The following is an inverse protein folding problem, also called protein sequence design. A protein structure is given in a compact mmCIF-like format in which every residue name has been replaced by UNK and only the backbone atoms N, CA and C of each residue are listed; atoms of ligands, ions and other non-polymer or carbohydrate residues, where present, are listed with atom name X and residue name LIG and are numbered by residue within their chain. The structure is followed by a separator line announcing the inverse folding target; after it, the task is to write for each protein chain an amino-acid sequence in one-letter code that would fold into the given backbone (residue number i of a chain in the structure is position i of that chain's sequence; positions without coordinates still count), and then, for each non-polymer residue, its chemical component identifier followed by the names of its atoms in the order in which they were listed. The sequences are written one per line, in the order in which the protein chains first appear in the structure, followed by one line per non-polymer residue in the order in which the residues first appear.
data_IF_414683301533
#
_entry.id   IF_414683301533
#
_cell.length_a   1.000
_cell.length_b   1.000
_cell.length_c   1.000
_cell.angle_alpha   90.00
_cell.angle_beta   90.00
_cell.angle_gamma   90.00
#
_symmetry.space_group_name_H-M   'P 1'
#
loop_
_entity.id
_entity.type
_entity.pdbx_description
1 polymer ?
#
# COMPACT_ATOMS: atom_id res chain seq x y z
N UNK A 1 3.62 -9.10 -13.76
CA UNK A 1 4.18 -8.37 -12.96
C UNK A 1 3.03 -7.09 -12.85
N UNK A 2 2.95 -7.48 -11.51
CA UNK A 2 1.87 -6.06 -10.73
C UNK A 2 2.60 -5.60 -9.61
N UNK A 3 2.60 -4.11 -10.08
CA UNK A 3 3.19 -3.11 -8.92
C UNK A 3 1.88 -2.50 -8.55
N UNK A 4 2.04 -2.10 -6.82
CA UNK A 4 0.86 -0.97 -6.38
C UNK A 4 1.92 -0.09 -5.88
N UNK A 5 1.22 1.01 -5.81
CA UNK A 5 1.65 2.01 -5.54
C UNK A 5 0.67 2.93 -4.22
N UNK A 6 0.80 3.57 -3.50
CA UNK A 6 -0.20 3.95 -2.45
C UNK A 6 -0.56 5.54 -3.09
N UNK A 7 -1.74 6.02 -2.53
CA UNK A 7 -1.83 7.01 -3.91
C UNK A 7 -2.98 7.80 -3.00
N UNK A 8 -3.32 9.26 -3.07
CA UNK A 8 -4.24 10.10 -2.64
C UNK A 8 -5.21 10.71 -3.82
N UNK A 9 -4.19 10.94 -4.36
CA UNK A 9 -4.64 11.15 -5.94
C UNK A 9 -4.67 10.81 -7.72
N UNK A 10 -3.99 9.55 -7.54
CA UNK A 10 -4.01 8.71 -8.17
C UNK A 10 -3.14 8.91 -9.47
N UNK A 11 -2.12 9.73 -9.07
CA UNK A 11 -0.89 10.42 -10.04
C UNK A 11 0.42 10.21 -9.30
N UNK A 12 0.40 10.55 -7.76
CA UNK A 12 1.63 10.42 -7.13
C UNK A 12 1.49 9.50 -5.93
N UNK A 13 2.87 9.43 -5.30
CA UNK A 13 3.09 8.26 -4.45
C UNK A 13 2.48 9.21 -3.02
N UNK A 14 1.83 8.48 -2.21
CA UNK A 14 2.21 8.85 -0.63
C UNK A 14 2.92 9.24 -0.35
N UNK A 15 3.41 10.03 0.12
CA UNK A 15 4.16 9.95 1.68
C UNK A 15 4.47 9.19 2.82
N UNK A 16 2.22 9.26 2.96
CA UNK A 16 2.18 8.39 4.10
C UNK A 16 1.62 7.11 4.04
N UNK A 17 1.61 6.06 3.93
CA UNK A 17 1.04 4.68 3.58
C UNK A 17 -0.30 4.55 4.45
N UNK A 18 -0.66 5.03 5.69
CA UNK A 18 -1.25 4.57 6.71
C UNK A 18 -2.67 5.39 6.24
N UNK A 19 -2.56 6.61 5.68
CA UNK A 19 -3.14 7.48 5.17
C UNK A 19 -3.83 7.68 3.73
N UNK A 20 -3.03 7.12 3.05
CA UNK A 20 -3.79 6.49 1.24
C UNK A 20 -4.88 6.24 1.36
N UNK A 21 -6.09 6.62 0.72
CA UNK A 21 -7.08 5.71 0.57
C UNK A 21 -6.92 4.67 -0.26
N UNK A 22 -6.01 4.59 -1.50
CA UNK A 22 -5.77 3.71 -2.13
C UNK A 22 -4.81 3.30 -2.86
N UNK A 23 -5.14 2.00 -3.81
CA UNK A 23 -3.79 1.63 -4.32
C UNK A 23 -3.87 2.22 -6.20
N UNK A 24 -2.89 2.41 -6.12
CA UNK A 24 -2.59 2.05 -8.33
C UNK A 24 -2.16 0.61 -8.25
N UNK A 25 -2.77 0.00 -9.07
CA UNK A 25 -1.96 -1.25 -9.24
C UNK A 25 -1.54 -1.37 -11.09
N UNK A 26 -0.59 -0.90 -11.19
CA UNK A 26 -0.21 -1.27 -12.54
C UNK A 26 0.47 -2.97 -13.22
N UNK A 27 -0.33 -3.12 -13.89
CA UNK A 27 0.48 -4.29 -14.17
C UNK A 27 1.04 -4.23 -15.63
N UNK A 28 2.40 -5.15 -15.66
CA UNK A 28 3.55 -5.10 -16.48
C UNK A 28 3.44 -6.13 -17.02
N UNK A 29 4.12 -6.11 -18.49
CA UNK A 29 4.55 -7.18 -19.09
C UNK A 29 5.24 -7.15 -20.15
N UNK A 30 6.49 -7.90 -20.47
CA UNK A 30 7.06 -7.27 -21.68
C UNK A 30 7.69 -5.76 -21.24
N UNK A 31 8.07 -5.38 -20.10
CA UNK A 31 8.51 -4.26 -20.09
C UNK A 31 7.85 -3.43 -19.99
N UNK A 32 6.73 -3.36 -20.23
CA UNK A 32 5.33 -2.27 -20.47
C UNK A 32 4.62 -2.35 -19.78
N UNK A 33 3.83 -1.37 -19.37
CA UNK A 33 2.80 -1.25 -18.38
C UNK A 33 1.42 -1.36 -19.45
N UNK A 34 0.88 -2.63 -19.43
CA UNK A 34 -0.58 -2.85 -20.05
C UNK A 34 -1.97 -2.62 -19.34
N UNK A 35 -1.64 -2.61 -18.21
CA UNK A 35 -2.91 -2.01 -17.29
C UNK A 35 -2.91 -0.94 -16.28
N UNK A 36 -3.74 -0.45 -16.10
CA UNK A 36 -4.00 -0.01 -14.70
C UNK A 36 -5.12 0.17 -13.87
N UNK A 37 -5.43 -0.01 -12.51
CA UNK A 37 -6.48 -0.37 -11.80
C UNK A 37 -6.42 0.56 -10.15
N UNK A 38 -7.16 1.14 -9.63
CA UNK A 38 -7.54 1.36 -8.67
C UNK A 38 -8.40 0.80 -7.54
N UNK A 39 -7.40 0.20 -6.19
CA UNK A 39 -7.97 -0.30 -5.33
C UNK A 39 -8.04 0.21 -4.13
N UNK A 40 -9.47 0.14 -3.38
CA UNK A 40 -9.32 0.69 -2.64
C UNK A 40 -8.68 0.24 -1.34
N UNK A 41 -8.04 0.90 -0.24
CA UNK A 41 -7.05 0.07 0.54
C UNK A 41 -7.47 -0.77 1.36
N UNK A 42 -8.62 -0.48 1.87
CA UNK A 42 -8.88 -1.58 2.93
C UNK A 42 -10.09 -2.15 2.45
N UNK A 43 -10.43 -1.68 1.32
CA UNK A 43 -11.50 -2.74 0.35
C UNK A 43 -13.23 -2.29 1.40
N UNK A 44 -12.98 -0.90 1.44
CA UNK A 44 -14.56 -0.48 1.88
C UNK A 44 -15.43 -0.45 1.32
N UNK A 45 -15.27 -0.43 -0.25
CA UNK A 45 -15.81 0.07 -1.33
C UNK A 45 -17.02 -1.13 -1.08
N UNK A 46 -16.80 -2.41 -0.18
CA UNK A 46 -17.68 -3.76 -0.10
C UNK A 46 -17.97 -3.47 1.25
N UNK A 47 -17.96 -2.73 2.06
CA UNK A 47 -18.66 -2.62 2.95
C UNK A 47 -19.05 -1.50 3.25
N UNK A 48 -19.48 -0.89 2.57
CA UNK A 48 -19.94 0.65 3.12
C UNK A 48 -21.05 0.92 3.91
N UNK A 49 -21.86 -0.51 4.33
CA UNK A 49 -22.77 -0.71 4.53
C UNK A 49 -22.72 -0.76 6.41
N UNK A 50 -21.71 -1.27 6.37
CA UNK A 50 -21.76 -2.18 7.75
C UNK A 50 -20.16 -1.60 8.35
N UNK A 51 -19.39 -0.91 7.67
CA UNK A 51 -18.89 -0.37 8.72
C UNK A 51 -18.95 -0.10 9.67
N UNK A 52 -20.06 0.79 9.99
CA UNK A 52 -19.91 1.99 11.11
C UNK A 52 -20.33 1.27 12.09
N UNK A 53 -21.11 -0.15 12.21
CA UNK A 53 -21.60 -0.91 12.60
C UNK A 53 -20.44 -1.32 13.67
N UNK A 54 -19.37 -1.47 13.03
CA UNK A 54 -18.43 -2.27 14.10
C UNK A 54 -17.62 -0.99 14.64
N UNK A 55 -17.18 -0.39 14.19
CA UNK A 55 -16.54 0.94 14.32
C UNK A 55 -16.38 1.11 16.22
N UNK A 56 -17.76 1.06 16.72
CA UNK A 56 -17.18 1.52 17.94
C UNK A 56 -16.58 0.10 18.66
N UNK A 57 -17.02 -0.76 17.95
CA UNK A 57 -16.13 -1.92 18.91
C UNK A 57 -14.75 -1.29 18.80
N UNK A 58 -14.24 -0.61 18.06
CA UNK A 58 -13.44 -0.98 18.44
C UNK A 58 -12.53 0.46 19.06
N UNK A 59 -13.17 0.87 19.70
CA UNK A 59 -12.59 1.99 20.09
C UNK A 59 -12.09 1.47 21.25
N UNK A 60 -10.90 0.30 20.99
CA UNK A 60 -9.91 0.09 22.12
C UNK A 60 -9.11 0.97 22.40
N UNK A 61 -9.56 1.35 24.01
CA UNK A 61 -9.14 2.77 24.21
C UNK A 61 -7.21 2.89 24.00
N UNK A 62 -6.83 0.98 24.21
CA UNK A 62 -5.23 0.78 24.14
C UNK A 62 -4.74 1.30 22.78
N UNK A 63 -5.23 1.28 21.73
CA UNK A 63 -5.10 1.42 20.65
C UNK A 63 -3.93 1.72 19.47
N UNK A 64 -2.78 1.00 20.40
CA UNK A 64 -1.40 0.92 20.16
C UNK A 64 -1.04 0.00 18.61
N UNK A 65 -0.07 0.94 18.05
CA UNK A 65 0.44 -0.18 16.82
C UNK A 65 0.35 -1.81 16.77
N UNK A 66 0.19 -2.44 17.90
CA UNK A 66 0.45 -3.71 18.21
C UNK A 66 -0.33 -4.29 19.28
N UNK A 67 -2.17 -3.71 19.13
CA UNK A 67 -3.07 -4.39 19.39
C UNK A 67 -3.56 -5.52 18.29
N UNK A 68 -4.33 -6.14 18.27
CA UNK A 68 -4.82 -6.71 17.07
C UNK A 68 -6.29 -6.01 16.48
N UNK A 69 -6.56 -5.09 16.49
CA UNK A 69 -7.16 -3.91 15.43
C UNK A 69 -6.22 -3.43 14.80
N UNK A 70 -5.32 -3.28 14.89
CA UNK A 70 -3.71 -2.50 14.28
C UNK A 70 -3.74 -3.44 13.54
N UNK A 71 -3.26 -4.72 14.12
CA UNK A 71 -2.68 -5.85 12.90
C UNK A 71 -3.53 -6.38 12.20
N UNK A 72 -4.54 -6.28 12.21
CA UNK A 72 -5.84 -6.41 11.46
C UNK A 72 -6.09 -5.44 10.28
N UNK A 73 -6.04 -4.63 10.60
CA UNK A 73 -5.77 -3.14 9.78
C UNK A 73 -4.29 -3.68 8.50
N UNK A 74 -3.46 -3.66 8.86
CA UNK A 74 -2.22 -4.20 8.20
C UNK A 74 -2.72 -4.81 7.52
N UNK A 75 -3.43 -5.94 8.48
CA UNK A 75 -3.26 -7.67 7.15
C UNK A 75 -4.51 -7.00 6.13
N UNK A 76 -5.48 -6.29 6.35
CA UNK A 76 -6.34 -5.99 5.38
C UNK A 76 -5.63 -5.19 4.49
N UNK A 77 -4.92 -4.31 4.48
CA UNK A 77 -4.36 -3.33 3.94
C UNK A 77 -3.48 -4.37 2.78
N UNK A 78 -2.30 -4.90 3.31
CA UNK A 78 -1.58 -6.08 3.00
C UNK A 78 -2.88 -7.05 1.72
N UNK A 79 -3.60 -7.68 2.24
CA UNK A 79 -4.73 -8.57 1.38
C UNK A 79 -4.82 -7.86 0.35
N UNK A 80 -5.69 -6.24 0.13
CA UNK A 80 -6.15 -5.85 -0.90
C UNK A 80 -5.15 -5.99 -2.43
N UNK A 81 -3.84 -6.37 -2.09
CA UNK A 81 -2.21 -6.52 -3.15
C UNK A 81 -1.63 -7.26 -3.19
N UNK A 82 -2.73 -8.64 -2.44
CA UNK A 82 -1.75 -9.81 -2.34
C UNK A 82 -1.29 -10.51 -3.72
N UNK A 83 -2.15 -10.28 -4.54
CA UNK A 83 -1.25 -10.49 -5.83
C UNK A 83 -0.41 -10.10 -6.74
N UNK A 84 0.04 -8.48 -5.99
CA UNK A 84 0.88 -7.89 -6.39
C UNK A 84 2.40 -8.00 -6.23
N UNK A 85 3.14 -8.02 -6.86
CA UNK A 85 4.46 -8.13 -6.55
C UNK A 85 5.82 -7.06 -5.34
N UNK A 86 5.31 -6.31 -5.83
CA UNK A 86 5.97 -4.71 -5.27
C UNK A 86 4.69 -3.81 -5.05
N UNK A 87 5.14 -2.59 -3.62
CA UNK A 87 4.53 -1.81 -3.35
C UNK A 87 5.27 -0.53 -3.05
N UNK A 88 4.94 0.20 -3.67
CA UNK A 88 5.51 1.33 -3.81
C UNK A 88 5.17 2.73 -2.61
N UNK A 89 5.97 3.24 -2.16
CA UNK A 89 5.28 4.07 -0.85
C UNK A 89 6.69 5.24 -0.78
N UNK A 90 6.13 6.47 -0.40
CA UNK A 90 7.50 7.45 -0.11
C UNK A 90 7.72 7.38 1.43
N UNK A 91 6.32 6.55 2.28
CA UNK A 91 7.23 6.71 3.88
C UNK A 91 5.92 5.65 4.05
N UNK A 92 6.50 5.20 5.34
CA UNK A 92 5.55 3.86 5.99
C UNK A 92 5.98 3.40 7.13
N UNK A 93 5.19 2.93 8.06
CA UNK A 93 5.52 2.89 9.48
C UNK A 93 5.95 1.54 9.53
N UNK A 94 6.98 1.13 10.34
CA UNK A 94 7.76 -0.24 10.47
C UNK A 94 6.70 -1.79 10.29
N UNK A 95 5.66 -1.35 11.66
CA UNK A 95 4.49 -2.01 11.31
C UNK A 95 3.91 -2.38 9.84
N UNK A 96 3.07 -2.01 9.26
CA UNK A 96 2.97 -1.67 7.77
C UNK A 96 3.63 -2.68 7.29
N UNK A 97 5.25 -2.37 7.48
CA UNK A 97 6.14 -2.62 6.24
C UNK A 97 6.24 -4.04 6.66
N UNK A 98 6.75 -4.64 7.61
CA UNK A 98 6.49 -6.01 8.13
C UNK A 98 5.45 -6.94 7.62
N UNK A 99 4.21 -6.42 7.79
CA UNK A 99 2.59 -6.92 7.08
C UNK A 99 2.84 -7.27 5.49
N UNK A 100 3.31 -5.90 4.92
CA UNK A 100 3.42 -5.93 3.44
C UNK A 100 4.51 -6.97 3.14
N UNK A 101 5.82 -7.65 3.58
CA UNK A 101 7.03 -8.20 3.51
C UNK A 101 6.40 -9.76 3.52
N UNK A 102 5.55 -9.66 4.78
CA UNK A 102 5.28 -11.00 5.51
C UNK A 102 3.80 -11.54 4.36
N UNK A 103 3.29 -10.75 3.87
CA UNK A 103 2.25 -11.01 2.43
C UNK A 103 3.01 -11.70 1.33
N UNK A 104 4.62 -11.50 1.11
CA UNK A 104 5.02 -12.10 0.06
C UNK A 104 5.11 -10.85 -1.09
N UNK A 105 5.01 -9.55 -0.46
CA UNK A 105 5.51 -8.49 -1.57
C UNK A 105 6.27 -7.55 -1.22
N UNK A 106 7.15 -7.42 -1.97
CA UNK A 106 7.92 -6.03 -1.41
C UNK A 106 7.97 -4.99 -1.14
N UNK A 107 7.82 -4.13 -0.63
CA UNK A 107 7.89 -2.75 -0.39
C UNK A 107 9.25 -2.03 -0.76
N UNK A 108 8.85 -0.69 -0.85
CA UNK A 108 10.32 -0.17 -1.63
C UNK A 108 10.02 1.10 -1.33
N UNK A 109 10.99 1.72 -0.39
CA UNK A 109 10.40 3.37 0.01
C UNK A 109 11.20 3.94 -1.29
N UNK A 110 10.48 4.50 -2.34
CA UNK A 110 11.02 5.31 -3.42
C UNK A 110 10.86 7.17 -3.08
N UNK A 111 11.61 8.02 -3.37
CA UNK A 111 11.74 9.43 -3.15
C UNK A 111 10.70 9.83 -4.73
N UNK A 112 10.70 9.06 -5.14
CA UNK A 112 10.00 9.63 -6.90
C UNK A 112 8.52 9.70 -6.71
N UNK A 113 8.35 11.07 -7.04
CA UNK A 113 6.51 11.32 -6.21
C UNK A 113 5.78 10.57 -7.65
N UNK A 114 6.37 10.77 -8.79
CA UNK A 114 4.91 10.06 -10.13
C UNK A 114 4.97 8.83 -9.77
N UNK A 115 3.73 8.26 -9.95
CA UNK A 115 3.58 7.03 -10.11
C UNK A 115 4.48 6.57 -11.04
N UNK A 116 3.82 7.03 -12.64
CA UNK A 116 4.58 6.29 -13.60
C UNK A 116 6.00 6.28 -13.95
N UNK A 117 6.83 7.15 -13.33
CA UNK A 117 8.04 7.01 -13.48
C UNK A 117 8.69 6.07 -12.72
N UNK A 118 8.09 6.16 -11.00
CA UNK A 118 8.81 5.08 -10.72
C UNK A 118 8.53 4.20 -11.02
N UNK A 119 7.07 3.38 -11.46
CA UNK A 119 6.94 1.84 -12.39
C UNK A 119 8.16 1.95 -13.40
N UNK A 120 8.71 2.64 -13.91
CA UNK A 120 9.78 2.83 -14.83
C UNK A 120 10.92 2.59 -14.40
N UNK A 121 11.05 3.13 -13.36
CA UNK A 121 12.53 2.87 -12.49
C UNK A 121 12.25 1.24 -12.13
N UNK A 122 11.24 0.79 -11.87
CA UNK A 122 11.16 -0.82 -11.01
C UNK A 122 11.41 -1.32 -12.52
N UNK A 123 10.83 -1.00 -13.21
CA UNK A 123 11.12 -1.79 -14.91
C UNK A 123 12.41 -1.87 -15.26
N UNK A 124 12.76 -0.23 -15.11
CA UNK A 124 14.79 -0.47 -15.49
C UNK A 124 15.23 -1.02 -14.56
N UNK A 125 14.84 -1.56 -13.65
CA UNK A 125 16.57 -1.60 -12.26
C UNK A 125 16.66 -0.32 -11.99
N UNK A 126 15.90 0.35 -11.59
CA UNK A 126 16.90 1.89 -11.31
C UNK A 126 16.40 1.90 -10.07
N UNK A 127 15.66 1.79 -9.69
CA UNK A 127 14.74 2.08 -8.23
C UNK A 127 15.61 1.76 -7.14
N UNK A 128 15.28 2.74 -6.48
CA UNK A 128 16.30 2.73 -5.35
C UNK A 128 15.27 2.72 -3.98
N UNK A 129 15.81 1.74 -2.84
CA UNK A 129 15.33 1.57 -1.81
C UNK A 129 15.25 1.90 -0.72
N UNK A 130 14.50 3.26 0.03
CA UNK A 130 15.06 4.41 0.93
C UNK A 130 14.49 3.62 2.10
N UNK A 131 14.90 2.68 2.99
CA UNK A 131 14.66 2.54 4.37
C UNK A 131 14.83 3.28 4.98
N UNK A 132 15.67 4.36 4.84
CA UNK A 132 15.68 5.15 6.35
C UNK A 132 14.07 6.48 6.01
N UNK A 133 13.24 5.77 5.35
CA UNK A 133 11.96 6.70 5.55
C UNK A 133 11.22 6.05 6.28
N UNK A 134 11.71 5.03 6.45
CA UNK A 134 10.52 3.66 7.71
C UNK A 134 10.52 4.89 9.22
N UNK A 135 9.08 4.61 9.72
CA UNK A 135 8.86 5.76 10.67
C UNK A 135 8.22 4.83 12.10
#
# INVERSE_FOLDING_TARGET
MKIAAVSEDGLTISQHFGRAPFYIVATVEDRKIIARETRDKMGHNQFSGETHAEHRGEADPRGHGYDPAAQNRHARMAASIADCDILLARGMGAGAYESIKQAGIRPILTDISSIDEAVQAVISGQITDHTERLH
#
